data_IF_732829358886
#
_entry.id   IF_732829358886
#
_cell.length_a   1.000
_cell.length_b   1.000
_cell.length_c   1.000
_cell.angle_alpha   90.00
_cell.angle_beta   90.00
_cell.angle_gamma   90.00
#
_symmetry.space_group_name_H-M   'P 1'
#
loop_
_entity.id
_entity.type
_entity.pdbx_description
1 polymer ?
#
# COMPACT_ATOMS: atom_id res chain seq x y z
N UNK A 1 -11.49 19.26 9.54
CA UNK A 1 -12.55 19.80 9.08
C UNK A 1 -13.61 18.71 8.87
N UNK A 2 -14.27 19.13 8.32
CA UNK A 2 -15.44 18.40 8.17
C UNK A 2 -15.60 17.13 7.52
N UNK A 3 -14.48 17.02 6.34
CA UNK A 3 -13.69 16.03 5.53
C UNK A 3 -13.00 14.42 6.12
N UNK A 4 -12.43 15.72 7.26
CA UNK A 4 -11.36 14.77 7.83
C UNK A 4 -12.00 14.03 9.72
N UNK A 5 -11.40 12.82 9.57
CA UNK A 5 -12.39 12.07 10.68
C UNK A 5 -11.20 11.33 11.33
N UNK A 6 -10.76 11.69 12.36
CA UNK A 6 -9.37 11.26 13.52
C UNK A 6 -9.76 10.03 14.39
N UNK A 7 -9.90 8.69 13.75
CA UNK A 7 -10.09 7.55 14.24
C UNK A 7 -9.53 7.29 15.68
N UNK A 8 -8.15 7.89 15.65
CA UNK A 8 -7.05 7.36 16.73
C UNK A 8 -6.69 5.93 16.52
N UNK A 9 -6.39 5.27 17.30
CA UNK A 9 -5.49 3.84 17.65
C UNK A 9 -7.26 2.71 17.82
N UNK A 10 -7.12 2.44 16.66
CA UNK A 10 -8.11 1.09 17.10
C UNK A 10 -7.38 -0.45 16.82
N UNK A 11 -7.86 -1.31 17.53
CA UNK A 11 -7.42 -2.72 17.96
C UNK A 11 -7.56 -3.55 16.51
N UNK A 12 -8.72 -3.66 15.71
CA UNK A 12 -9.29 -3.63 14.54
C UNK A 12 -9.08 -2.65 13.42
N UNK A 13 -8.31 -2.42 12.91
CA UNK A 13 -8.78 -1.65 11.96
C UNK A 13 -8.88 -1.77 10.27
N UNK A 14 -9.22 -3.60 10.13
CA UNK A 14 -9.51 -4.02 9.02
C UNK A 14 -10.95 -3.50 8.74
N UNK A 15 -12.14 -3.56 9.48
CA UNK A 15 -13.08 -3.05 8.94
C UNK A 15 -13.12 -1.37 8.59
N UNK A 16 -12.30 -0.90 9.22
CA UNK A 16 -12.32 0.84 8.36
C UNK A 16 -11.50 0.65 6.89
N UNK A 17 -10.53 -0.18 6.84
CA UNK A 17 -9.85 -0.82 5.42
C UNK A 17 -11.02 -1.06 4.61
N UNK A 18 -11.87 -2.25 4.62
CA UNK A 18 -12.48 -2.58 3.82
C UNK A 18 -13.82 -1.04 3.31
N UNK A 19 -13.89 -0.46 4.12
CA UNK A 19 -14.99 0.61 3.51
C UNK A 19 -14.33 1.80 2.81
N UNK A 20 -12.74 1.94 2.70
CA UNK A 20 -11.76 2.71 2.53
C UNK A 20 -11.72 2.60 0.83
N UNK A 21 -11.72 3.44 -0.27
CA UNK A 21 -10.75 3.02 -1.46
C UNK A 21 -9.86 3.23 -2.18
N UNK A 22 -9.18 3.75 -1.12
CA UNK A 22 -7.84 3.87 -1.12
C UNK A 22 -7.16 3.96 0.03
N UNK A 23 -5.88 3.10 -0.06
CA UNK A 23 -4.75 3.52 1.44
C UNK A 23 -3.80 4.61 0.90
N UNK A 24 -3.88 5.76 2.16
CA UNK A 24 -2.41 6.50 1.62
C UNK A 24 -1.74 6.68 2.57
N UNK A 25 -0.10 6.31 2.68
CA UNK A 25 1.05 6.42 3.30
C UNK A 25 2.02 7.47 3.26
N UNK A 26 2.11 8.53 3.64
CA UNK A 26 2.70 9.43 3.30
C UNK A 26 4.09 9.94 4.34
N UNK A 27 4.56 8.51 4.73
CA UNK A 27 5.78 8.67 5.62
C UNK A 27 7.33 8.95 4.81
N UNK A 28 8.36 9.47 5.73
CA UNK A 28 9.44 9.53 4.84
C UNK A 28 10.36 8.37 5.00
N UNK A 29 10.27 7.94 6.01
CA UNK A 29 10.98 6.37 5.96
C UNK A 29 10.21 5.14 6.45
N UNK A 30 9.83 4.23 5.76
CA UNK A 30 9.14 3.01 6.49
C UNK A 30 10.68 1.79 6.59
N UNK A 31 10.56 1.11 7.46
CA UNK A 31 11.03 -0.49 7.57
C UNK A 31 10.46 -1.48 6.36
N UNK A 32 10.17 -2.45 6.95
CA UNK A 32 9.07 -3.22 5.82
C UNK A 32 7.65 -2.66 6.55
N UNK A 33 7.08 -2.44 5.23
CA UNK A 33 6.05 -2.24 5.46
C UNK A 33 4.63 -2.89 5.38
N UNK A 34 4.60 -3.41 6.57
CA UNK A 34 3.55 -4.50 7.17
C UNK A 34 1.85 -4.01 6.46
N UNK A 35 1.93 -2.86 5.89
CA UNK A 35 0.22 -2.22 5.73
C UNK A 35 0.55 -2.44 4.33
N UNK A 36 1.42 -2.20 3.81
CA UNK A 36 1.30 -2.46 2.33
C UNK A 36 0.51 -4.02 2.08
N UNK A 37 0.97 -5.15 2.67
CA UNK A 37 0.62 -6.34 2.28
C UNK A 37 -1.06 -6.67 3.08
N UNK A 38 -1.35 -5.79 4.02
CA UNK A 38 -2.74 -5.30 4.51
C UNK A 38 -3.86 -5.17 3.50
N UNK A 39 -3.36 -3.86 2.97
CA UNK A 39 -4.46 -3.20 1.77
C UNK A 39 -4.21 -4.52 0.65
N UNK A 40 -2.86 -4.73 0.04
CA UNK A 40 -2.86 -5.59 -0.47
C UNK A 40 -3.89 -6.80 -1.17
N UNK A 41 -3.82 -7.68 0.72
CA UNK A 41 -4.67 -8.70 0.31
C UNK A 41 -6.10 -8.43 0.54
N UNK A 42 -6.71 -7.00 0.81
CA UNK A 42 -7.88 -6.73 1.18
C UNK A 42 -8.16 -5.90 -0.44
N UNK A 43 -7.36 -5.95 -1.59
CA UNK A 43 -7.58 -5.38 -2.59
C UNK A 43 -7.90 -3.82 -2.51
N UNK A 44 -7.21 -2.83 -1.70
CA UNK A 44 -7.08 -1.38 -1.66
C UNK A 44 -6.31 -1.15 -2.43
N UNK A 45 -6.14 0.02 -3.53
CA UNK A 45 -5.03 0.41 -4.21
C UNK A 45 -4.27 1.53 -2.85
N UNK A 46 -3.03 1.17 -3.00
CA UNK A 46 -2.34 2.14 -1.98
C UNK A 46 -1.84 3.35 -3.22
N UNK A 47 -1.42 5.02 -2.09
CA UNK A 47 -0.80 5.63 -2.51
C UNK A 47 -0.30 5.90 -1.62
N UNK A 48 1.29 5.62 -2.14
CA UNK A 48 2.53 5.79 -1.16
C UNK A 48 4.07 6.63 -1.89
N UNK A 49 4.18 7.65 -0.73
CA UNK A 49 5.59 8.05 -1.13
C UNK A 49 6.49 6.68 -1.19
N UNK A 50 7.95 7.22 -2.16
CA UNK A 50 8.75 6.81 -2.64
C UNK A 50 9.68 6.85 -1.42
N UNK A 51 9.63 5.72 -0.34
CA UNK A 51 9.92 4.79 0.56
C UNK A 51 10.60 3.64 0.65
N UNK A 52 11.68 3.42 1.41
CA UNK A 52 12.30 2.04 1.55
C UNK A 52 11.84 0.96 0.28
N UNK A 53 11.14 0.01 0.10
CA UNK A 53 10.66 -0.81 -0.95
C UNK A 53 9.73 -0.53 -2.22
N UNK A 54 9.25 0.59 -1.54
CA UNK A 54 7.77 1.11 -1.54
C UNK A 54 7.39 0.77 -3.39
N UNK A 55 8.37 0.95 -4.52
CA UNK A 55 8.46 0.85 -5.76
C UNK A 55 8.54 -0.71 -6.38
N UNK A 56 9.53 -1.36 -5.18
CA UNK A 56 9.07 -2.66 -5.80
C UNK A 56 7.56 -3.33 -4.87
N UNK A 57 7.73 -3.10 -3.99
CA UNK A 57 6.06 -3.92 -3.35
C UNK A 57 5.11 -3.48 -4.35
N UNK A 58 5.01 -2.43 -4.92
CA UNK A 58 3.67 -1.52 -5.32
C UNK A 58 3.58 -1.78 -6.51
N UNK A 59 4.65 -2.36 -7.91
CA UNK A 59 4.49 -2.41 -9.00
C UNK A 59 3.99 -2.11 -10.06
N UNK A 60 3.13 -0.82 -9.71
CA UNK A 60 1.97 -0.09 -10.58
C UNK A 60 1.45 -0.53 -10.51
N UNK A 61 0.93 -1.97 -9.89
CA UNK A 61 -0.44 -3.18 -10.29
C UNK A 61 -1.08 -3.08 -8.55
N UNK A 62 -0.58 -2.47 -7.70
CA UNK A 62 -1.80 -2.50 -6.77
C UNK A 62 -1.45 -0.82 -6.17
N UNK A 63 -1.20 0.81 -6.90
CA UNK A 63 -1.34 1.56 -6.74
C UNK A 63 -0.39 2.46 -7.36
N UNK A 64 0.14 3.93 -6.71
CA UNK A 64 0.87 4.68 -7.01
C UNK A 64 1.40 5.01 -6.34
N UNK A 65 3.03 5.10 -6.85
CA UNK A 65 4.10 5.92 -5.68
C UNK A 65 4.59 7.02 -6.03
N UNK A 66 4.43 8.18 -4.92
CA UNK A 66 4.58 9.61 -5.41
C UNK A 66 5.83 10.02 -5.14
N UNK A 67 6.54 11.28 -5.35
CA UNK A 67 7.16 11.83 -4.94
C UNK A 67 7.03 12.49 -2.93
N UNK A 68 7.93 12.41 -2.49
CA UNK A 68 8.09 12.61 -1.03
C UNK A 68 7.82 14.29 -0.76
N UNK A 69 6.53 14.82 -1.70
CA UNK A 69 5.83 16.45 -1.09
C UNK A 69 4.57 16.77 -1.79
N UNK A 70 4.27 17.56 -1.00
CA UNK A 70 2.87 17.82 -1.27
C UNK A 70 1.78 17.76 -2.44
N UNK A 71 2.59 18.71 -3.19
CA UNK A 71 2.41 18.83 -5.12
C UNK A 71 1.93 17.30 -5.54
N UNK A 72 3.02 16.32 -5.37
CA UNK A 72 3.23 15.13 -6.10
C UNK A 72 1.67 14.27 -5.34
N UNK A 73 1.85 13.96 -4.01
CA UNK A 73 0.59 13.29 -3.12
C UNK A 73 -0.57 13.86 -3.36
N UNK A 74 -0.70 15.46 -3.90
CA UNK A 74 -2.07 16.01 -3.67
C UNK A 74 -2.62 15.60 -5.30
N UNK A 75 -1.64 15.66 -6.40
CA UNK A 75 -1.89 15.43 -7.43
C UNK A 75 -2.80 13.88 -7.74
N UNK A 76 -1.50 13.11 -7.04
CA UNK A 76 -2.39 11.27 -7.13
C UNK A 76 -3.23 11.24 -6.32
N UNK A 77 -3.60 11.66 -5.27
CA UNK A 77 -4.97 12.03 -4.29
C UNK A 77 -6.01 12.14 -5.40
N UNK A 78 -5.74 13.59 -6.22
CA UNK A 78 -6.76 13.98 -7.33
C UNK A 78 -6.95 13.32 -8.35
N UNK A 79 -6.44 12.94 -8.69
CA UNK A 79 -6.19 11.92 -10.13
C UNK A 79 -7.27 10.89 -9.58
N UNK A 80 -6.81 10.16 -8.43
CA UNK A 80 -7.56 8.73 -7.99
C UNK A 80 -9.03 9.22 -7.12
N UNK A 81 -9.54 10.56 -6.95
CA UNK A 81 -10.79 10.71 -6.72
C UNK A 81 -11.85 10.81 -8.14
N UNK A 82 -10.59 11.54 -9.15
CA UNK A 82 -11.23 11.50 -10.18
C UNK A 82 -11.71 10.48 -11.51
N UNK A 83 -10.76 9.91 -11.79
CA UNK A 83 -10.15 8.36 -12.73
C UNK A 83 -10.38 7.37 -11.81
N UNK A 84 -10.40 7.03 -10.82
CA UNK A 84 -10.09 5.92 -9.83
C UNK A 84 -8.76 5.41 -9.89
N UNK A 85 -8.04 4.23 -9.26
CA UNK A 85 -7.33 4.08 -9.05
C UNK A 85 -7.00 2.17 -9.84
N UNK A 86 -5.93 2.32 -10.86
CA UNK A 86 -6.67 1.07 -11.48
C UNK A 86 -5.57 0.16 -10.88
N UNK A 87 -5.99 -0.94 -10.62
CA UNK A 87 -5.06 -2.43 -10.10
C UNK A 87 -5.55 -3.26 -11.36
N UNK A 88 -4.19 -3.56 -11.43
CA UNK A 88 -3.73 -4.60 -12.94
C UNK A 88 -4.26 -5.81 -12.15
N UNK A 89 -3.73 -6.19 -11.45
CA UNK A 89 -3.71 -7.60 -10.90
C UNK A 89 -4.49 -7.71 -9.34
N UNK A 90 -4.83 -8.78 -9.15
CA UNK A 90 -5.21 -9.17 -7.40
C UNK A 90 -3.91 -9.28 -6.89
N UNK A 91 -3.98 -9.33 -5.74
CA UNK A 91 -2.83 -9.85 -4.62
C UNK A 91 -2.94 -11.42 -4.47
N UNK A 92 -2.42 -12.01 -5.30
CA UNK A 92 -1.89 -13.27 -4.55
C UNK A 92 -0.95 -13.68 -3.32
N UNK A 93 -1.66 -13.79 -1.98
CA UNK A 93 -0.92 -13.76 -0.93
C UNK A 93 -0.26 -15.23 -1.11
N UNK A 94 -0.28 -15.91 -1.50
CA UNK A 94 -0.05 -17.55 -1.36
C UNK A 94 1.34 -17.40 -2.28
N UNK A 95 0.74 -17.22 -3.67
CA UNK A 95 2.19 -16.78 -4.15
C UNK A 95 3.21 -15.89 -3.52
N UNK A 96 3.09 -14.92 -3.25
CA UNK A 96 4.17 -14.07 -2.07
C UNK A 96 4.76 -15.09 -0.88
N UNK A 97 4.19 -15.64 -0.52
CA UNK A 97 4.31 -16.27 0.50
C UNK A 97 5.40 -17.29 0.22
N UNK A 98 5.21 -18.03 -1.03
CA UNK A 98 5.70 -18.95 -1.63
C UNK A 98 7.00 -18.74 -2.07
N UNK A 99 7.39 -17.25 -2.37
CA UNK A 99 8.22 -17.10 -2.95
C UNK A 99 9.21 -16.16 -1.66
N UNK A 100 8.78 -15.84 -0.71
CA UNK A 100 9.13 -15.89 0.27
C UNK A 100 9.87 -16.96 1.23
N UNK A 101 9.42 -18.21 1.25
CA UNK A 101 9.69 -19.54 1.60
C UNK A 101 11.00 -19.92 0.62
N UNK A 102 10.82 -19.57 -0.74
CA UNK A 102 11.96 -20.14 -1.21
C UNK A 102 13.05 -19.65 -1.38
N UNK A 103 13.18 -18.27 -0.99
CA UNK A 103 14.36 -16.72 -0.81
C UNK A 103 14.80 -17.54 0.63
N UNK A 104 13.83 -17.97 2.02
CA UNK A 104 14.71 -17.88 2.87
C UNK A 104 15.63 -19.41 3.33
N UNK A 105 15.10 -20.42 2.46
CA UNK A 105 15.28 -21.82 1.43
C UNK A 105 17.00 -21.69 1.21
N UNK A 106 17.07 -20.84 0.89
CA UNK A 106 18.15 -20.53 -0.48
C UNK A 106 19.20 -19.84 0.77
N UNK A 107 18.54 -18.92 1.58
CA UNK A 107 19.54 -18.57 3.03
C UNK A 107 20.30 -19.29 3.64
N UNK A 108 19.26 -20.34 3.63
CA UNK A 108 19.83 -21.72 5.18
C UNK A 108 20.23 -22.50 4.68
N UNK A 109 20.27 -22.82 2.91
CA UNK A 109 20.84 -24.38 2.39
C UNK A 109 22.34 -23.47 1.26
N UNK A 110 22.65 -22.27 1.53
CA UNK A 110 23.72 -21.84 0.84
C UNK A 110 24.78 -21.30 2.11
#
# INVERSE_FOLDING_TARGET
>A
ENNIIFLGKKQNPYPYFKLADSLILTSEYEGFPVVYLEAMILNIPIITTNVSDSLRIIQNKHGVVTQKNVNSIYNAMKNAIINGISQKEEFDYKEYNQEINEKLEKLIND
#
